data_IF_603638122794
#
_entry.id   IF_603638122794
#
_cell.length_a   1.000
_cell.length_b   1.000
_cell.length_c   1.000
_cell.angle_alpha   90.00
_cell.angle_beta   90.00
_cell.angle_gamma   90.00
#
_symmetry.space_group_name_H-M   'P 1'
#
loop_
_entity.id
_entity.type
_entity.pdbx_description
1 polymer ?
#
# COMPACT_ATOMS: atom_id res chain seq x y z
N UNK A 1 22.50 -5.17 34.60
CA UNK A 1 20.90 -4.44 34.55
C UNK A 1 21.07 -4.06 36.58
N UNK A 2 20.20 -3.54 36.50
CA UNK A 2 19.58 -3.39 37.92
C UNK A 2 18.27 -3.87 38.69
N UNK A 3 17.65 -3.57 39.78
CA UNK A 3 16.74 -3.85 39.77
C UNK A 3 15.35 -4.00 39.14
N UNK A 4 15.44 -3.00 37.97
CA UNK A 4 14.35 -2.67 37.21
C UNK A 4 14.71 -3.67 36.04
N UNK A 5 15.43 -4.19 35.70
CA UNK A 5 16.34 -4.72 34.39
C UNK A 5 16.52 -4.15 33.70
N UNK A 6 17.16 -2.74 33.77
CA UNK A 6 17.46 -1.71 32.85
C UNK A 6 19.08 -2.04 32.81
N UNK A 7 18.89 -1.88 31.43
CA UNK A 7 20.34 -2.46 30.98
C UNK A 7 21.35 -0.71 30.82
N UNK A 8 22.32 -0.88 31.35
CA UNK A 8 23.90 -0.03 31.15
C UNK A 8 25.14 -0.44 30.59
N UNK A 9 25.62 0.14 29.67
CA UNK A 9 27.09 -0.26 29.19
C UNK A 9 27.70 0.97 29.67
N UNK A 10 28.71 0.23 30.41
CA UNK A 10 30.18 1.15 30.67
C UNK A 10 31.58 0.84 29.88
N UNK A 11 32.47 1.71 29.22
CA UNK A 11 33.48 1.59 28.63
C UNK A 11 34.26 0.41 29.51
N UNK A 12 35.31 -0.48 28.96
CA UNK A 12 35.65 -1.29 29.65
C UNK A 12 36.76 -0.77 29.76
N UNK A 13 37.61 0.13 29.00
CA UNK A 13 38.81 1.08 29.25
C UNK A 13 38.62 2.21 30.10
N UNK A 14 37.82 2.70 30.46
CA UNK A 14 37.88 4.01 30.70
C UNK A 14 36.74 4.16 31.93
N UNK A 15 35.54 3.06 32.24
CA UNK A 15 35.08 3.04 33.14
C UNK A 15 33.56 4.21 33.11
N UNK A 16 33.61 4.91 31.98
CA UNK A 16 32.56 5.68 31.56
C UNK A 16 31.31 5.31 31.45
N UNK A 17 29.82 5.74 31.78
CA UNK A 17 28.52 5.28 31.35
C UNK A 17 28.63 5.55 29.79
N UNK A 18 28.26 4.92 29.00
CA UNK A 18 27.49 5.14 27.53
C UNK A 18 26.64 5.74 27.48
N UNK A 19 26.18 6.66 27.16
CA UNK A 19 24.77 7.62 26.53
C UNK A 19 24.95 7.44 25.13
N UNK A 20 24.13 7.61 24.41
CA UNK A 20 23.67 7.71 22.69
C UNK A 20 23.60 6.33 22.13
N UNK A 21 24.43 6.64 20.83
CA UNK A 21 24.86 5.29 19.90
C UNK A 21 25.85 5.41 19.94
N UNK A 22 25.61 3.75 20.66
CA UNK A 22 26.96 2.81 20.26
C UNK A 22 27.06 1.48 19.58
N UNK A 23 27.96 0.86 18.91
CA UNK A 23 28.00 -0.29 17.83
C UNK A 23 28.80 -0.94 18.52
N UNK A 24 28.74 -2.14 18.80
CA UNK A 24 29.22 -3.47 19.19
C UNK A 24 29.00 -4.57 18.55
N UNK A 25 29.79 -5.62 18.17
CA UNK A 25 29.94 -6.52 17.52
C UNK A 25 28.79 -6.28 16.29
N UNK A 26 28.89 -5.19 15.64
CA UNK A 26 27.99 -4.90 14.27
C UNK A 26 26.89 -4.94 14.36
N UNK A 27 26.19 -4.80 15.93
CA UNK A 27 24.98 -3.98 16.78
C UNK A 27 25.16 -3.01 16.87
N UNK A 28 23.76 -2.05 16.81
CA UNK A 28 23.63 -0.79 16.71
C UNK A 28 22.85 -0.48 18.35
N UNK A 29 22.96 0.55 18.95
CA UNK A 29 22.36 0.20 20.24
C UNK A 29 22.08 1.89 20.64
N UNK A 30 21.31 2.16 21.42
CA UNK A 30 20.70 3.48 21.73
C UNK A 30 20.94 4.09 23.43
N UNK A 31 21.54 4.39 24.04
CA UNK A 31 21.14 5.15 25.37
C UNK A 31 20.55 5.95 25.81
N UNK A 32 19.81 6.17 26.50
CA UNK A 32 18.83 7.54 26.56
C UNK A 32 20.26 8.34 27.46
N UNK A 33 20.24 10.03 26.87
CA UNK A 33 21.48 10.81 27.76
C UNK A 33 21.59 10.99 29.23
N UNK A 34 19.75 10.72 29.46
CA UNK A 34 19.91 11.27 30.43
C UNK A 34 20.12 10.16 31.82
N UNK A 35 19.88 9.24 31.44
CA UNK A 35 19.78 8.06 32.73
C UNK A 35 21.11 6.71 32.20
N UNK A 36 21.73 6.86 30.97
CA UNK A 36 22.87 5.91 30.23
C UNK A 36 21.81 4.36 30.26
N UNK A 37 20.43 4.37 30.34
CA UNK A 37 19.67 3.12 30.18
C UNK A 37 19.56 2.85 28.46
N UNK A 38 19.45 1.19 28.23
CA UNK A 38 19.77 1.04 26.93
C UNK A 38 18.07 0.87 26.65
N UNK A 39 17.64 1.58 24.99
CA UNK A 39 16.44 1.69 24.43
C UNK A 39 16.44 0.13 24.29
N UNK A 40 14.94 -0.43 25.02
CA UNK A 40 15.20 -2.05 24.17
C UNK A 40 13.03 -2.31 24.82
N UNK A 41 12.88 -2.73 23.80
CA UNK A 41 11.32 -3.15 23.21
C UNK A 41 10.65 -1.87 22.97
N UNK A 42 10.88 -0.65 21.96
CA UNK A 42 10.74 0.14 22.18
C UNK A 42 11.04 0.69 20.79
N UNK A 43 9.73 1.88 20.17
CA UNK A 43 10.14 2.90 19.34
C UNK A 43 10.92 3.81 19.54
N UNK A 44 11.81 4.18 18.84
CA UNK A 44 12.18 5.60 19.49
C UNK A 44 12.31 6.51 18.15
N UNK A 45 11.65 7.94 18.26
CA UNK A 45 11.50 9.09 17.11
C UNK A 45 12.49 10.13 17.28
N UNK A 46 12.91 10.33 15.91
CA UNK A 46 13.90 11.79 16.37
C UNK A 46 12.96 13.08 16.15
N UNK A 47 14.16 13.72 16.06
CA UNK A 47 13.13 15.48 15.37
C UNK A 47 12.78 15.10 14.17
N UNK A 48 13.87 14.54 13.38
CA UNK A 48 13.42 14.58 12.09
C UNK A 48 12.38 13.48 11.39
N UNK A 49 11.41 12.88 12.64
CA UNK A 49 10.19 12.00 12.63
C UNK A 49 10.83 10.94 11.52
N UNK A 50 12.03 10.62 11.97
CA UNK A 50 12.61 8.86 11.47
C UNK A 50 12.37 7.94 13.04
N UNK A 51 11.94 7.11 12.57
CA UNK A 51 11.51 6.17 13.15
C UNK A 51 11.87 4.38 13.60
N UNK A 52 13.04 4.23 14.49
CA UNK A 52 13.53 3.08 14.85
C UNK A 52 12.93 2.25 15.89
N UNK A 53 13.14 0.96 15.59
CA UNK A 53 12.65 0.04 16.98
C UNK A 53 13.95 -1.24 17.42
N UNK A 54 14.02 -0.78 18.69
CA UNK A 54 14.77 -1.48 19.23
C UNK A 54 14.19 -2.93 20.35
N UNK A 55 15.02 -3.99 19.62
CA UNK A 55 14.50 -5.11 20.30
C UNK A 55 14.53 -5.67 21.76
N UNK A 56 14.21 -6.63 22.12
CA UNK A 56 14.19 -7.22 23.64
C UNK A 56 15.83 -7.35 24.01
N UNK A 57 16.18 -7.44 23.14
CA UNK A 57 18.12 -7.89 23.46
C UNK A 57 18.67 -6.26 23.08
N UNK A 58 18.09 -4.99 23.02
CA UNK A 58 18.16 -3.75 23.22
C UNK A 58 19.05 -3.09 21.80
N UNK A 59 19.10 -4.34 20.54
CA UNK A 59 20.02 -3.68 19.63
C UNK A 59 18.47 -3.32 18.26
N UNK A 60 18.97 -2.36 17.48
CA UNK A 60 18.06 -1.44 16.63
C UNK A 60 17.74 -2.43 15.65
N UNK A 61 16.76 -2.32 15.72
CA UNK A 61 16.59 -3.56 14.09
C UNK A 61 16.85 -3.15 12.54
N UNK A 62 16.77 -3.42 11.93
CA UNK A 62 17.01 -3.38 10.72
C UNK A 62 16.34 -4.46 9.03
N UNK A 63 16.14 -4.36 8.50
CA UNK A 63 15.62 -4.98 7.34
C UNK A 63 14.04 -5.55 7.90
N UNK A 64 13.79 -6.80 7.10
CA UNK A 64 12.20 -7.44 7.20
C UNK A 64 11.82 -7.67 8.90
N UNK A 65 11.05 -7.54 9.26
CA UNK A 65 10.41 -7.85 10.62
C UNK A 65 8.91 -8.26 10.71
N UNK A 66 8.79 -9.36 10.89
CA UNK A 66 7.06 -9.78 11.37
C UNK A 66 7.10 -10.34 12.72
N UNK A 67 5.74 -9.33 13.38
CA UNK A 67 5.67 -9.25 14.84
C UNK A 67 4.28 -10.94 14.80
N UNK A 68 4.23 -11.13 16.39
CA UNK A 68 2.87 -11.94 16.62
C UNK A 68 1.84 -12.22 16.35
N UNK A 69 1.74 -11.26 15.58
CA UNK A 69 -0.48 -10.76 14.66
C UNK A 69 0.29 -11.14 12.87
N UNK A 70 1.48 -11.49 12.54
CA UNK A 70 1.62 -11.84 11.22
C UNK A 70 1.56 -9.95 10.18
N UNK A 71 2.50 -9.24 10.82
CA UNK A 71 2.23 -8.06 10.49
C UNK A 71 3.61 -7.39 9.86
N UNK A 72 4.34 -7.28 8.91
CA UNK A 72 5.63 -6.87 8.50
C UNK A 72 5.68 -5.85 8.47
N UNK A 73 6.82 -5.27 8.66
CA UNK A 73 7.41 -4.00 8.45
C UNK A 73 8.94 -4.11 7.96
N UNK A 74 9.65 -3.30 7.49
CA UNK A 74 10.60 -2.80 7.00
C UNK A 74 11.49 -2.06 7.56
N UNK A 75 12.60 -2.15 8.13
CA UNK A 75 13.44 -0.98 8.92
C UNK A 75 15.21 -0.91 8.05
N UNK A 76 15.31 0.13 7.05
CA UNK A 76 16.40 0.25 6.36
C UNK A 76 17.62 0.16 7.22
N UNK A 77 18.18 -0.75 6.26
CA UNK A 77 19.56 -1.63 6.33
C UNK A 77 20.19 -0.94 7.31
N UNK A 78 20.63 0.39 6.65
CA UNK A 78 21.79 1.31 7.09
C UNK A 78 21.79 2.06 8.41
N UNK A 79 20.71 2.25 8.33
CA UNK A 79 20.58 3.21 9.86
C UNK A 79 19.22 3.00 10.78
N UNK A 80 18.45 1.70 10.20
CA UNK A 80 17.48 1.28 10.93
C UNK A 80 16.13 2.42 10.63
N UNK A 81 15.76 2.84 9.86
CA UNK A 81 14.64 3.78 9.73
C UNK A 81 13.36 3.23 9.57
N UNK A 82 12.07 3.10 10.10
CA UNK A 82 11.29 2.13 9.68
C UNK A 82 10.28 2.89 8.15
N UNK A 83 10.39 1.82 7.00
CA UNK A 83 10.12 2.31 6.11
C UNK A 83 8.42 2.70 6.19
N UNK A 84 8.05 3.83 4.92
CA UNK A 84 7.23 4.88 5.75
C UNK A 84 6.65 4.91 3.57
N UNK A 85 4.89 4.74 3.71
CA UNK A 85 4.81 5.48 1.90
C UNK A 85 5.39 4.42 1.14
N UNK A 86 5.43 4.65 -0.28
CA UNK A 86 5.65 3.39 -1.27
C UNK A 86 7.44 3.43 -1.30
N UNK A 87 7.37 2.06 -0.94
CA UNK A 87 8.97 1.69 -1.35
C UNK A 87 9.51 0.65 -2.44
N UNK A 88 10.70 0.54 -2.85
CA UNK A 88 11.00 -0.37 -3.79
C UNK A 88 12.10 -0.89 -3.18
N UNK A 89 11.76 -2.22 -2.67
CA UNK A 89 12.94 -3.36 -2.24
C UNK A 89 13.25 -4.19 -3.14
N UNK A 90 14.62 -4.38 -3.30
CA UNK A 90 14.65 -5.60 -4.52
C UNK A 90 14.11 -5.72 -5.71
N UNK A 91 13.64 -4.48 -6.21
CA UNK A 91 12.71 -4.46 -7.90
C UNK A 91 11.43 -4.36 -7.57
N UNK A 92 10.98 -4.74 -6.07
CA UNK A 92 9.12 -4.94 -5.95
C UNK A 92 8.98 -3.83 -5.44
N UNK A 93 7.72 -3.36 -5.93
CA UNK A 93 7.07 -2.04 -4.59
C UNK A 93 6.10 -2.27 -3.65
N UNK A 94 6.22 -1.81 -2.69
CA UNK A 94 5.61 -1.97 -1.74
C UNK A 94 5.04 -0.42 -0.90
N UNK A 95 4.25 -1.22 0.09
CA UNK A 95 3.39 0.26 0.60
C UNK A 95 3.67 -0.08 2.37
N UNK A 96 4.02 1.11 3.06
CA UNK A 96 4.09 0.52 4.09
C UNK A 96 2.97 2.06 4.99
N UNK A 97 2.09 1.57 5.38
CA UNK A 97 1.67 2.60 6.01
C UNK A 97 2.23 3.83 7.23
N UNK A 98 1.78 5.14 6.78
CA UNK A 98 2.71 6.49 7.01
C UNK A 98 2.76 6.55 8.92
N UNK A 99 1.53 6.04 9.22
CA UNK A 99 1.70 5.81 10.55
C UNK A 99 2.33 4.80 11.38
N UNK A 100 1.39 3.77 11.37
CA UNK A 100 2.29 2.67 11.59
C UNK A 100 3.48 1.61 11.11
N UNK A 101 4.00 1.92 9.76
CA UNK A 101 5.11 1.34 9.03
C UNK A 101 4.36 -0.19 9.15
N UNK A 102 3.10 0.05 8.65
CA UNK A 102 2.74 -1.82 9.05
C UNK A 102 2.47 -1.85 7.69
N UNK A 103 3.19 -2.84 6.71
CA UNK A 103 3.13 -3.25 5.29
C UNK A 103 1.63 -3.62 4.83
N UNK A 104 0.99 -2.83 3.93
CA UNK A 104 -0.15 -2.77 3.17
C UNK A 104 -0.41 -4.41 2.26
N UNK A 105 -1.33 -4.95 2.47
CA UNK A 105 -1.60 -6.62 2.19
C UNK A 105 -2.84 -6.60 1.63
N UNK A 106 -3.51 -7.29 0.40
CA UNK A 106 -4.93 -6.86 -0.02
C UNK A 106 -5.27 -5.37 -1.15
N UNK A 107 -6.24 -5.69 -0.85
CA UNK A 107 -7.09 -4.46 -1.20
C UNK A 107 -6.59 -2.99 -0.41
N UNK A 108 -6.09 -1.50 -1.12
CA UNK A 108 -5.64 -0.72 -0.50
C UNK A 108 -6.06 0.56 -1.07
N UNK A 109 -7.17 1.47 -0.76
CA UNK A 109 -6.88 2.72 -1.06
C UNK A 109 -5.84 4.28 -0.41
N UNK A 110 -5.25 4.50 -1.24
CA UNK A 110 -4.46 5.60 -0.82
C UNK A 110 -4.06 6.68 -1.74
N UNK A 111 -4.93 7.92 -1.03
CA UNK A 111 -4.68 9.55 -1.92
C UNK A 111 -5.90 9.17 -2.62
N UNK A 112 -6.98 8.56 -2.55
CA UNK A 112 -7.92 8.48 -3.40
C UNK A 112 -7.83 7.18 -4.49
N UNK A 113 -6.93 6.53 -4.84
CA UNK A 113 -6.45 5.60 -5.54
C UNK A 113 -6.53 4.76 -4.65
N UNK A 114 -7.21 3.27 -5.86
CA UNK A 114 -7.59 1.98 -5.43
C UNK A 114 -5.98 0.78 -5.75
N UNK A 115 -5.47 0.44 -5.01
CA UNK A 115 -4.39 -0.24 -5.26
C UNK A 115 -4.73 -1.59 -4.40
N UNK A 116 -4.00 -3.05 -5.15
CA UNK A 116 -3.87 -4.32 -4.45
C UNK A 116 -2.10 -4.42 -4.50
N UNK A 117 -2.11 -5.31 -3.50
CA UNK A 117 -0.97 -5.66 -2.90
C UNK A 117 -1.10 -7.19 -2.65
N UNK A 118 -0.19 -8.10 -3.31
CA UNK A 118 -0.13 -9.16 -2.85
C UNK A 118 -0.57 -9.91 -1.26
N UNK A 119 -1.59 -11.26 -1.21
CA UNK A 119 -1.56 -11.29 0.26
C UNK A 119 -0.94 -11.72 1.00
N UNK A 120 0.24 -12.33 0.70
CA UNK A 120 1.40 -13.03 0.90
C UNK A 120 2.11 -12.62 1.06
N UNK A 121 2.71 -11.88 -0.22
CA UNK A 121 4.32 -11.46 -0.25
C UNK A 121 4.21 -9.68 -0.23
N UNK A 122 3.11 -8.94 0.03
CA UNK A 122 2.92 -7.60 -0.47
C UNK A 122 3.74 -7.30 -1.44
N UNK A 123 3.41 -7.73 -2.29
CA UNK A 123 4.03 -6.97 -3.55
C UNK A 123 3.01 -6.02 -4.36
N UNK A 124 2.96 -5.02 -4.64
CA UNK A 124 1.85 -3.61 -5.54
C UNK A 124 1.80 -4.61 -6.86
N UNK A 125 0.88 -5.10 -6.93
CA UNK A 125 -0.18 -5.48 -8.20
C UNK A 125 0.52 -4.12 -9.40
N UNK A 126 0.52 -4.63 -10.42
CA UNK A 126 0.66 -4.01 -11.67
C UNK A 126 0.23 -4.97 -13.24
N UNK A 127 -0.19 -4.26 -14.26
CA UNK A 127 -0.91 -4.83 -15.33
C UNK A 127 -2.30 -5.72 -15.27
N UNK A 128 -1.97 -6.97 -15.71
CA UNK A 128 -3.74 -7.57 -15.61
C UNK A 128 -3.09 -8.70 -14.30
N UNK A 129 -3.93 -9.03 -13.56
CA UNK A 129 -4.15 -9.26 -12.41
C UNK A 129 -5.36 -10.25 -12.24
N UNK A 130 -5.51 -11.64 -12.25
CA UNK A 130 -6.50 -11.79 -11.43
C UNK A 130 -6.97 -12.07 -9.94
N UNK A 131 -7.77 -11.92 -9.53
CA UNK A 131 -7.82 -11.67 -7.78
C UNK A 131 -8.82 -12.13 -7.78
N UNK A 132 -9.17 -13.70 -6.71
CA UNK A 132 -10.43 -14.01 -6.70
C UNK A 132 -11.39 -14.95 -7.38
N UNK A 133 -10.34 -14.98 -8.62
CA UNK A 133 -11.21 -14.90 -10.04
C UNK A 133 -11.92 -14.39 -10.61
N UNK A 134 -11.65 -12.95 -10.18
CA UNK A 134 -11.88 -11.45 -11.03
C UNK A 134 -10.98 -10.87 -11.22
N UNK A 135 -10.59 -10.77 -12.86
CA UNK A 135 -9.74 -9.77 -14.05
C UNK A 135 -9.81 -8.26 -13.54
N UNK A 136 -8.68 -7.66 -13.24
CA UNK A 136 -8.55 -6.04 -12.54
C UNK A 136 -7.22 -5.85 -13.84
N UNK A 137 -7.41 -4.27 -13.98
CA UNK A 137 -6.06 -4.32 -14.87
C UNK A 137 -5.40 -2.66 -13.87
N UNK A 138 -4.34 -2.77 -13.58
CA UNK A 138 -3.83 -1.97 -12.85
C UNK A 138 -2.34 -0.92 -13.45
N UNK A 139 -2.11 0.02 -13.75
CA UNK A 139 -1.47 0.83 -14.57
C UNK A 139 -0.11 1.02 -14.07
N UNK A 140 1.02 1.07 -14.59
CA UNK A 140 2.52 0.76 -14.20
C UNK A 140 2.84 1.92 -12.81
N UNK A 141 1.69 2.74 -12.91
CA UNK A 141 1.92 3.19 -11.28
C UNK A 141 1.39 2.03 -10.29
N UNK A 142 0.08 1.09 -10.11
CA UNK A 142 -0.29 0.12 -9.60
C UNK A 142 -1.86 1.00 -9.40
N UNK A 143 -2.32 2.01 -10.15
CA UNK A 143 -3.34 2.17 -9.65
C UNK A 143 -4.08 1.56 -10.75
N UNK A 144 -5.39 1.04 -9.50
CA UNK A 144 -6.75 0.36 -10.45
C UNK A 144 -7.16 1.70 -11.59
N UNK A 145 -7.06 0.97 -12.96
CA UNK A 145 -7.40 2.07 -14.00
C UNK A 145 -8.63 1.05 -14.68
N UNK A 146 -8.92 -0.04 -14.52
CA UNK A 146 -10.25 -0.58 -14.72
C UNK A 146 -10.42 -2.14 -14.41
N UNK A 147 -11.91 -2.22 -14.17
CA UNK A 147 -12.02 -3.60 -13.96
C UNK A 147 -12.43 -3.99 -15.35
N UNK A 148 -11.28 -4.63 -15.80
CA UNK A 148 -11.62 -5.56 -17.19
C UNK A 148 -12.91 -6.44 -16.79
N UNK A 149 -13.88 -5.89 -17.38
CA UNK A 149 -15.36 -6.53 -17.52
C UNK A 149 -15.13 -7.87 -18.28
N UNK A 150 -15.68 -8.83 -18.28
CA UNK A 150 -14.90 -10.39 -18.88
C UNK A 150 -15.52 -9.87 -19.89
N UNK A 151 -14.08 -9.87 -20.74
CA UNK A 151 -14.17 -9.86 -22.98
C UNK A 151 -15.15 -10.38 -23.38
N UNK A 152 -16.15 -9.59 -23.16
CA UNK A 152 -17.32 -9.71 -24.00
C UNK A 152 -17.12 -8.06 -24.68
N UNK A 153 -16.40 -8.58 -26.24
CA UNK A 153 -16.43 -7.36 -27.11
C UNK A 153 -17.91 -6.43 -26.92
N UNK A 154 -18.27 -5.52 -26.85
CA UNK A 154 -19.02 -4.78 -26.61
C UNK A 154 -18.75 -3.85 -27.92
N UNK A 155 -19.40 -4.99 -28.60
CA UNK A 155 -19.69 -4.52 -30.04
C UNK A 155 -20.29 -3.06 -30.11
N UNK A 156 -20.98 -2.23 -30.98
CA UNK A 156 -21.39 -1.01 -30.90
C UNK A 156 -23.22 -1.94 -30.99
N UNK A 157 -23.06 -2.87 -31.28
CA UNK A 157 -24.78 -3.49 -30.77
C UNK A 157 -24.60 -4.09 -29.35
N UNK A 158 -24.32 -4.22 -28.65
CA UNK A 158 -24.26 -4.74 -27.63
C UNK A 158 -24.38 -3.44 -26.54
N UNK A 159 -23.94 -2.24 -26.74
CA UNK A 159 -24.00 -0.70 -26.24
C UNK A 159 -25.00 -0.19 -26.75
N UNK A 160 -25.64 -0.30 -27.93
CA UNK A 160 -27.28 -0.16 -28.43
C UNK A 160 -28.05 -0.57 -27.91
N UNK A 161 -27.84 -2.06 -27.61
CA UNK A 161 -29.09 -2.76 -26.90
C UNK A 161 -28.93 -2.59 -25.40
N UNK A 162 -27.87 -2.12 -24.95
CA UNK A 162 -27.96 -1.43 -23.72
C UNK A 162 -28.59 -0.08 -23.64
N UNK A 163 -28.17 0.35 -24.34
CA UNK A 163 -28.91 1.88 -24.52
C UNK A 163 -30.04 2.18 -25.14
N UNK A 164 -30.84 0.99 -25.44
CA UNK A 164 -32.00 1.25 -25.90
C UNK A 164 -32.94 0.71 -24.74
N UNK A 165 -33.14 1.42 -24.49
CA UNK A 165 -34.58 1.53 -22.94
C UNK A 165 -35.98 1.84 -23.62
N UNK A 166 -36.77 1.23 -24.51
CA UNK A 166 -37.96 1.52 -24.65
C UNK A 166 -38.81 2.15 -23.85
N UNK A 167 -39.07 4.03 -24.14
CA UNK A 167 -39.72 4.42 -23.37
C UNK A 167 -41.03 4.50 -24.24
N UNK A 168 -41.83 3.71 -23.66
CA UNK A 168 -43.01 3.56 -24.19
C UNK A 168 -43.08 2.68 -25.84
N UNK A 169 -43.45 3.68 -26.97
CA UNK A 169 -43.45 2.42 -28.63
C UNK A 169 -42.43 3.31 -29.00
N UNK A 170 -41.91 4.10 -28.57
CA UNK A 170 -41.10 4.78 -29.12
C UNK A 170 -39.19 4.09 -28.53
N UNK A 171 -38.76 4.00 -30.35
CA UNK A 171 -37.32 3.80 -30.24
C UNK A 171 -36.37 4.88 -30.07
N UNK A 172 -35.38 5.51 -28.69
CA UNK A 172 -34.76 6.91 -29.15
C UNK A 172 -33.25 6.34 -29.88
N UNK A 173 -32.64 6.73 -31.13
CA UNK A 173 -31.26 6.10 -31.48
C UNK A 173 -30.78 7.40 -31.10
N UNK A 174 -29.41 7.36 -30.15
CA UNK A 174 -28.33 8.47 -30.04
C UNK A 174 -27.56 8.57 -31.54
N UNK A 175 -27.38 9.53 -31.89
CA UNK A 175 -26.13 10.13 -32.59
C UNK A 175 -26.44 9.47 -33.98
N UNK A 176 -27.28 8.87 -34.80
CA UNK A 176 -27.06 7.95 -35.55
C UNK A 176 -27.96 8.26 -36.95
N UNK A 177 -27.48 8.37 -37.77
CA UNK A 177 -28.61 8.81 -38.97
C UNK A 177 -29.49 7.73 -39.04
N UNK A 178 -30.72 7.89 -39.40
CA UNK A 178 -32.06 7.02 -39.21
C UNK A 178 -32.00 6.28 -40.48
N UNK A 179 -32.19 4.62 -40.83
CA UNK A 179 -32.18 4.46 -41.92
C UNK A 179 -34.04 4.71 -42.24
N UNK A 180 -34.00 4.85 -43.74
CA UNK A 180 -35.64 5.04 -44.06
C UNK A 180 -36.83 4.44 -43.54
N UNK A 181 -36.44 3.27 -43.31
CA UNK A 181 -37.83 2.44 -42.05
C UNK A 181 -38.23 2.26 -40.77
N UNK A 182 -36.85 2.98 -40.16
CA UNK A 182 -37.13 3.76 -38.62
C UNK A 182 -37.76 4.97 -38.88
N UNK A 183 -37.34 5.49 -39.89
CA UNK A 183 -37.75 7.52 -40.31
C UNK A 183 -39.47 7.62 -40.24
N UNK A 184 -39.79 6.34 -41.05
CA UNK A 184 -40.99 6.76 -41.40
C UNK A 184 -42.21 6.26 -39.82
N UNK A 185 -41.63 5.31 -38.68
CA UNK A 185 -42.05 5.10 -37.59
C UNK A 185 -41.96 6.42 -36.59
N UNK A 186 -40.47 6.76 -36.54
CA UNK A 186 -40.32 8.00 -35.80
C UNK A 186 -40.51 9.10 -35.99
N UNK A 187 -40.69 9.41 -37.07
CA UNK A 187 -41.00 11.16 -37.98
C UNK A 187 -42.11 11.28 -37.36
N UNK A 188 -42.87 10.40 -36.90
CA UNK A 188 -44.46 10.23 -36.67
C UNK A 188 -44.65 10.81 -34.82
N UNK A 189 -43.81 9.74 -34.14
CA UNK A 189 -43.57 10.56 -32.88
C UNK A 189 -42.59 11.31 -32.58
N UNK A 190 -41.94 11.67 -33.16
CA UNK A 190 -40.92 13.34 -32.77
C UNK A 190 -41.87 14.43 -33.22
N UNK A 191 -42.92 13.99 -34.19
CA UNK A 191 -43.34 15.41 -34.32
C UNK A 191 -45.00 15.41 -32.91
N UNK A 192 -45.07 14.42 -32.56
CA UNK A 192 -46.06 14.40 -31.53
C UNK A 192 -45.39 15.10 -30.34
N UNK A 193 -44.14 15.43 -29.70
CA UNK A 193 -43.92 16.19 -28.63
C UNK A 193 -43.32 17.84 -28.73
#
# INVERSE_FOLDING_TARGET
TDSKDQKRYFNPSTGFMQTKWLTLKGKRYYFYSNSGVAACKTFLTDSKKNTRYFTSACYMLTGWTKNSSNEYRYFETEDGIMAKGFQTLDGKKYYFNTGSGKMAVGWTTIDGNKYYFDKETGVMATGDVTIDGQKYHFNSNGILSNTTSPTGSRTIKNYLAGALQPVGQALYVWGGGWNDSTRKGTSQTMTDF
#
